data_IF_305336424821
#
_entry.id   IF_305336424821
#
_cell.length_a   1.000
_cell.length_b   1.000
_cell.length_c   1.000
_cell.angle_alpha   90.00
_cell.angle_beta   90.00
_cell.angle_gamma   90.00
#
_symmetry.space_group_name_H-M   'P 1'
#
loop_
_entity.id
_entity.type
_entity.pdbx_description
1 polymer ?
2 non-polymer ?
3 non-polymer ?
4 non-polymer ?
5 water ?
#
# COMPACT_ATOMS: atom_id res chain seq x y z
N UNK A 5 8.94 -23.24 -15.09
CA UNK A 5 9.06 -23.79 -13.72
C UNK A 5 7.86 -23.35 -12.89
N UNK A 6 7.76 -23.86 -11.66
CA UNK A 6 6.58 -23.65 -10.83
C UNK A 6 6.75 -22.37 -10.03
N UNK A 7 5.75 -21.49 -10.09
CA UNK A 7 5.77 -20.25 -9.34
C UNK A 7 4.88 -20.40 -8.12
N UNK A 8 5.37 -19.91 -6.99
CA UNK A 8 4.62 -19.90 -5.74
C UNK A 8 4.56 -18.47 -5.20
N UNK A 9 3.37 -18.03 -4.83
CA UNK A 9 3.09 -16.69 -4.34
C UNK A 9 2.87 -16.78 -2.83
N UNK A 10 3.81 -16.21 -2.09
CA UNK A 10 3.86 -16.34 -0.64
C UNK A 10 3.66 -14.97 -0.06
N UNK A 11 2.82 -14.89 0.96
CA UNK A 11 2.47 -13.63 1.61
C UNK A 11 2.91 -13.71 3.07
N UNK A 12 3.54 -12.64 3.54
CA UNK A 12 4.02 -12.56 4.91
C UNK A 12 3.11 -11.58 5.61
N UNK A 13 2.46 -12.05 6.68
CA UNK A 13 1.49 -11.23 7.41
C UNK A 13 1.72 -11.41 8.91
N UNK A 14 1.22 -10.44 9.67
CA UNK A 14 1.36 -10.39 11.11
C UNK A 14 1.46 -8.94 11.55
N UNK A 15 1.35 -8.73 12.85
CA UNK A 15 1.21 -7.36 13.29
C UNK A 15 2.52 -6.57 13.11
N UNK A 16 2.42 -5.27 13.32
CA UNK A 16 3.57 -4.41 13.08
C UNK A 16 4.73 -4.72 14.01
N UNK A 17 5.94 -4.73 13.45
CA UNK A 17 7.13 -4.82 14.28
C UNK A 17 7.65 -6.24 14.56
N UNK A 18 6.93 -7.27 14.13
CA UNK A 18 7.29 -8.64 14.47
C UNK A 18 8.45 -9.19 13.66
N UNK A 19 8.83 -8.56 12.56
CA UNK A 19 9.97 -9.02 11.79
C UNK A 19 9.68 -9.59 10.43
N UNK A 20 8.47 -9.35 9.92
CA UNK A 20 8.07 -9.71 8.56
C UNK A 20 9.09 -9.32 7.52
N UNK A 21 9.40 -8.03 7.44
CA UNK A 21 10.37 -7.57 6.45
C UNK A 21 11.74 -8.16 6.68
N UNK A 22 12.20 -8.17 7.93
CA UNK A 22 13.52 -8.74 8.16
C UNK A 22 13.60 -10.19 7.67
N UNK A 23 12.54 -10.99 7.85
CA UNK A 23 12.56 -12.39 7.43
C UNK A 23 12.62 -12.49 5.91
N UNK A 24 11.84 -11.67 5.25
CA UNK A 24 11.85 -11.59 3.80
C UNK A 24 13.24 -11.24 3.27
N UNK A 25 13.85 -10.17 3.80
CA UNK A 25 15.13 -9.73 3.27
C UNK A 25 16.23 -10.73 3.62
N UNK A 26 16.09 -11.47 4.72
CA UNK A 26 17.04 -12.55 4.99
C UNK A 26 16.96 -13.59 3.86
N UNK A 27 15.73 -13.98 3.51
CA UNK A 27 15.52 -14.98 2.46
C UNK A 27 16.06 -14.49 1.13
N UNK A 28 15.75 -13.25 0.77
CA UNK A 28 16.06 -12.70 -0.54
C UNK A 28 17.53 -12.34 -0.65
N UNK A 29 18.06 -11.65 0.38
CA UNK A 29 19.35 -10.97 0.29
C UNK A 29 20.38 -11.41 1.34
N UNK A 30 20.02 -12.33 2.22
CA UNK A 30 20.94 -12.91 3.20
C UNK A 30 21.60 -11.84 4.06
N UNK A 31 20.84 -10.80 4.43
CA UNK A 31 21.33 -9.86 5.41
C UNK A 31 20.18 -9.41 6.30
N UNK A 32 20.54 -9.03 7.52
CA UNK A 32 19.58 -8.69 8.56
C UNK A 32 19.38 -7.18 8.59
N UNK A 33 18.13 -6.76 8.34
CA UNK A 33 17.66 -5.38 8.37
C UNK A 33 17.55 -4.96 9.83
N UNK A 34 18.44 -4.07 10.27
CA UNK A 34 18.43 -3.58 11.65
C UNK A 34 17.49 -2.41 11.86
N UNK A 35 17.27 -1.59 10.85
CA UNK A 35 16.32 -0.50 10.97
C UNK A 35 14.89 -1.03 10.91
N UNK A 36 13.98 -0.32 11.58
CA UNK A 36 12.53 -0.53 11.42
C UNK A 36 12.03 0.49 10.41
N UNK A 37 11.78 0.04 9.19
CA UNK A 37 11.23 0.83 8.10
C UNK A 37 9.86 0.24 7.82
N UNK A 38 8.78 0.79 8.37
CA UNK A 38 7.51 0.06 8.31
C UNK A 38 7.00 -0.07 6.89
N UNK A 39 6.40 -1.23 6.63
CA UNK A 39 5.95 -1.55 5.30
C UNK A 39 4.50 -1.12 5.06
N UNK A 40 4.25 -0.56 3.88
CA UNK A 40 2.92 -0.43 3.33
C UNK A 40 2.66 -1.64 2.43
N UNK A 41 3.53 -1.85 1.42
CA UNK A 41 3.55 -3.11 0.68
C UNK A 41 4.82 -3.21 -0.15
N UNK A 42 5.51 -4.36 -0.07
CA UNK A 42 6.63 -4.60 -0.97
C UNK A 42 6.61 -6.02 -1.50
N UNK A 43 7.24 -6.21 -2.67
CA UNK A 43 7.34 -7.54 -3.24
C UNK A 43 8.73 -7.82 -3.77
N UNK A 44 9.02 -9.12 -3.85
CA UNK A 44 10.36 -9.64 -4.18
C UNK A 44 10.19 -10.90 -4.99
N UNK A 45 11.23 -11.25 -5.74
CA UNK A 45 11.19 -12.48 -6.52
C UNK A 45 12.52 -13.17 -6.40
N UNK A 46 12.46 -14.49 -6.22
CA UNK A 46 13.68 -15.28 -6.09
C UNK A 46 13.49 -16.63 -6.74
N UNK A 47 14.49 -17.03 -7.53
CA UNK A 47 14.56 -18.37 -8.09
C UNK A 47 15.33 -19.25 -7.16
N UNK A 48 14.74 -20.37 -6.79
CA UNK A 48 15.36 -21.30 -5.86
C UNK A 48 15.00 -22.72 -6.28
N UNK A 49 15.66 -23.66 -5.65
CA UNK A 49 15.40 -25.08 -5.82
C UNK A 49 14.94 -25.62 -4.48
N UNK A 50 13.73 -26.16 -4.46
CA UNK A 50 13.14 -26.76 -3.27
C UNK A 50 12.85 -28.21 -3.58
N UNK A 51 13.51 -29.12 -2.84
CA UNK A 51 13.43 -30.55 -3.08
C UNK A 51 13.77 -30.85 -4.54
N UNK A 52 14.86 -30.24 -5.00
CA UNK A 52 15.41 -30.44 -6.33
C UNK A 52 14.41 -30.11 -7.45
N UNK A 53 13.38 -29.31 -7.15
CA UNK A 53 12.45 -28.77 -8.14
C UNK A 53 12.73 -27.29 -8.38
N UNK A 54 12.71 -26.87 -9.63
CA UNK A 54 12.94 -25.48 -9.97
C UNK A 54 11.71 -24.66 -9.61
N UNK A 55 11.89 -23.66 -8.76
CA UNK A 55 10.81 -22.83 -8.25
C UNK A 55 11.13 -21.36 -8.52
N UNK A 56 10.07 -20.58 -8.70
CA UNK A 56 10.13 -19.12 -8.60
C UNK A 56 9.20 -18.69 -7.46
N UNK A 57 9.75 -17.96 -6.51
CA UNK A 57 8.97 -17.48 -5.39
C UNK A 57 8.65 -16.03 -5.63
N UNK A 58 7.37 -15.65 -5.50
CA UNK A 58 6.96 -14.27 -5.37
C UNK A 58 6.57 -14.06 -3.91
N UNK A 59 7.27 -13.15 -3.22
CA UNK A 59 7.07 -12.87 -1.80
C UNK A 59 6.40 -11.51 -1.68
N UNK A 60 5.23 -11.48 -1.07
CA UNK A 60 4.53 -10.25 -0.77
C UNK A 60 4.76 -9.93 0.70
N UNK A 61 5.40 -8.82 0.97
CA UNK A 61 5.65 -8.32 2.31
C UNK A 61 4.60 -7.24 2.60
N UNK A 62 3.72 -7.48 3.58
CA UNK A 62 2.55 -6.65 3.81
C UNK A 62 2.67 -5.78 5.07
N UNK A 63 1.83 -4.77 5.14
CA UNK A 63 1.78 -3.90 6.31
C UNK A 63 1.14 -4.62 7.50
N UNK A 64 1.83 -4.59 8.63
CA UNK A 64 1.25 -5.14 9.82
C UNK A 64 0.48 -4.11 10.63
N UNK A 65 0.73 -2.82 10.39
CA UNK A 65 0.06 -1.77 11.14
C UNK A 65 -1.45 -1.75 10.82
N UNK A 66 -2.27 -1.53 11.85
CA UNK A 66 -3.73 -1.67 11.72
C UNK A 66 -4.34 -0.66 10.74
N UNK A 67 -3.80 0.56 10.67
CA UNK A 67 -4.32 1.58 9.77
C UNK A 67 -4.24 1.15 8.30
N UNK A 68 -3.47 0.11 7.97
CA UNK A 68 -3.31 -0.31 6.57
C UNK A 68 -4.07 -1.62 6.29
N UNK A 69 -5.02 -2.00 7.13
CA UNK A 69 -5.59 -3.33 7.01
C UNK A 69 -6.27 -3.54 5.65
N UNK A 70 -6.93 -2.51 5.11
CA UNK A 70 -7.61 -2.67 3.82
C UNK A 70 -6.64 -2.78 2.65
N UNK A 71 -5.52 -2.05 2.68
CA UNK A 71 -4.55 -2.25 1.62
C UNK A 71 -3.98 -3.65 1.68
N UNK A 72 -3.75 -4.15 2.91
CA UNK A 72 -3.27 -5.51 3.11
C UNK A 72 -4.26 -6.52 2.55
N UNK A 73 -5.56 -6.28 2.78
CA UNK A 73 -6.61 -7.14 2.25
C UNK A 73 -6.48 -7.29 0.75
N UNK A 74 -6.29 -6.16 0.07
CA UNK A 74 -6.20 -6.17 -1.37
C UNK A 74 -4.94 -6.88 -1.84
N UNK A 75 -3.80 -6.55 -1.25
CA UNK A 75 -2.57 -7.16 -1.74
C UNK A 75 -2.52 -8.65 -1.42
N UNK A 76 -3.17 -9.09 -0.35
CA UNK A 76 -3.18 -10.51 0.03
C UNK A 76 -3.88 -11.40 -0.98
N UNK A 77 -4.79 -10.85 -1.80
CA UNK A 77 -5.70 -11.68 -2.55
C UNK A 77 -5.02 -12.53 -3.62
N UNK A 78 -3.82 -12.15 -4.07
CA UNK A 78 -3.11 -13.00 -5.02
C UNK A 78 -2.16 -13.98 -4.36
N UNK A 79 -2.24 -14.12 -3.06
CA UNK A 79 -1.37 -15.04 -2.39
C UNK A 79 -1.92 -16.44 -2.43
N UNK A 80 -1.01 -17.40 -2.49
CA UNK A 80 -1.34 -18.81 -2.46
C UNK A 80 -1.10 -19.45 -1.11
N UNK A 81 -0.09 -18.97 -0.39
CA UNK A 81 0.20 -19.47 0.93
C UNK A 81 0.65 -18.30 1.79
N UNK A 82 0.53 -18.47 3.09
CA UNK A 82 0.78 -17.36 4.01
C UNK A 82 1.70 -17.75 5.19
N UNK A 83 2.71 -16.90 5.43
CA UNK A 83 3.45 -16.92 6.68
C UNK A 83 2.76 -16.01 7.67
N UNK A 84 2.33 -16.57 8.77
CA UNK A 84 1.67 -15.79 9.83
C UNK A 84 2.66 -15.62 10.97
N UNK A 85 3.17 -14.39 11.13
CA UNK A 85 4.33 -14.11 11.97
C UNK A 85 3.89 -13.39 13.24
N UNK A 86 4.33 -13.89 14.37
CA UNK A 86 4.30 -13.15 15.60
C UNK A 86 5.74 -13.04 16.12
N UNK A 87 5.92 -12.37 17.24
CA UNK A 87 7.24 -12.38 17.88
C UNK A 87 7.11 -12.91 19.31
N UNK A 88 8.12 -13.69 19.72
CA UNK A 88 8.04 -14.40 20.98
C UNK A 88 8.09 -13.48 22.18
N UNK A 89 8.39 -12.20 21.97
CA UNK A 89 8.46 -11.25 23.07
C UNK A 89 7.14 -10.52 23.28
N UNK A 90 6.11 -10.88 22.52
CA UNK A 90 4.87 -10.12 22.47
C UNK A 90 3.68 -11.07 22.41
N UNK A 91 3.00 -11.24 23.56
CA UNK A 91 1.79 -12.06 23.56
C UNK A 91 0.74 -11.42 22.67
N UNK A 92 0.71 -10.08 22.63
CA UNK A 92 -0.24 -9.38 21.77
C UNK A 92 -0.06 -9.74 20.30
N UNK A 93 1.19 -9.89 19.84
CA UNK A 93 1.41 -10.31 18.47
C UNK A 93 0.85 -11.72 18.22
N UNK A 94 0.96 -12.63 19.19
CA UNK A 94 0.31 -13.93 19.01
C UNK A 94 -1.20 -13.82 19.03
N UNK A 95 -1.77 -13.04 19.96
CA UNK A 95 -3.22 -12.93 20.04
C UNK A 95 -3.81 -12.39 18.74
N UNK A 96 -3.07 -11.52 18.03
CA UNK A 96 -3.60 -10.99 16.79
C UNK A 96 -3.59 -11.99 15.66
N UNK A 97 -2.87 -13.11 15.83
CA UNK A 97 -2.76 -14.10 14.76
C UNK A 97 -4.13 -14.65 14.40
N UNK A 98 -4.98 -14.81 15.39
CA UNK A 98 -6.31 -15.34 15.12
C UNK A 98 -7.06 -14.49 14.11
N UNK A 99 -6.95 -13.15 14.24
CA UNK A 99 -7.63 -12.23 13.32
C UNK A 99 -6.98 -12.25 11.94
N UNK A 100 -5.65 -12.39 11.87
CA UNK A 100 -4.97 -12.49 10.58
C UNK A 100 -5.41 -13.75 9.83
N UNK A 101 -5.50 -14.88 10.51
CA UNK A 101 -6.02 -16.08 9.88
C UNK A 101 -7.42 -15.84 9.35
N UNK A 102 -8.28 -15.22 10.14
CA UNK A 102 -9.65 -15.06 9.66
C UNK A 102 -9.71 -14.11 8.48
N UNK A 103 -8.85 -13.09 8.45
CA UNK A 103 -8.78 -12.23 7.28
C UNK A 103 -8.28 -13.00 6.05
N UNK A 104 -7.29 -13.88 6.25
CA UNK A 104 -6.80 -14.71 5.15
C UNK A 104 -7.92 -15.57 4.61
N UNK A 105 -8.64 -16.25 5.49
CA UNK A 105 -9.67 -17.16 4.99
C UNK A 105 -10.80 -16.40 4.30
N UNK A 106 -11.11 -15.20 4.77
CA UNK A 106 -12.16 -14.41 4.15
C UNK A 106 -11.73 -13.87 2.79
N UNK A 107 -10.48 -13.44 2.65
CA UNK A 107 -10.06 -12.87 1.37
C UNK A 107 -9.94 -13.95 0.31
N UNK A 108 -9.49 -15.15 0.68
CA UNK A 108 -9.36 -16.26 -0.25
C UNK A 108 -10.67 -17.03 -0.42
N UNK A 109 -11.65 -16.76 0.42
CA UNK A 109 -12.96 -17.37 0.29
C UNK A 109 -12.84 -18.89 0.35
N UNK A 110 -12.11 -19.36 1.35
CA UNK A 110 -11.84 -20.77 1.55
C UNK A 110 -11.84 -21.11 3.03
N UNK A 111 -12.11 -22.40 3.31
CA UNK A 111 -12.13 -22.90 4.69
C UNK A 111 -10.72 -23.13 5.21
N UNK A 112 -9.81 -23.53 4.31
CA UNK A 112 -8.42 -23.76 4.65
C UNK A 112 -7.57 -23.13 3.55
N UNK A 113 -6.44 -22.59 3.95
CA UNK A 113 -5.51 -21.97 3.02
C UNK A 113 -4.12 -22.35 3.48
N UNK A 114 -3.18 -22.66 2.57
CA UNK A 114 -1.82 -23.00 3.01
C UNK A 114 -1.26 -21.91 3.90
N UNK A 115 -0.74 -22.34 5.04
CA UNK A 115 -0.37 -21.40 6.09
C UNK A 115 0.66 -22.07 6.98
N UNK A 116 1.51 -21.24 7.61
CA UNK A 116 2.37 -21.70 8.68
C UNK A 116 2.43 -20.60 9.73
N UNK A 117 2.52 -21.02 10.99
CA UNK A 117 2.64 -20.11 12.11
C UNK A 117 4.11 -19.98 12.48
N UNK A 118 4.57 -18.73 12.54
CA UNK A 118 5.97 -18.39 12.71
C UNK A 118 6.11 -17.50 13.95
N UNK A 119 6.83 -17.98 14.96
CA UNK A 119 7.17 -17.18 16.11
C UNK A 119 8.59 -16.64 15.97
N UNK A 120 8.70 -15.38 15.51
CA UNK A 120 9.95 -14.76 15.14
C UNK A 120 10.61 -14.10 16.36
N UNK A 121 11.88 -13.71 16.19
CA UNK A 121 12.68 -13.10 17.26
C UNK A 121 13.06 -14.10 18.35
N UNK A 122 13.27 -15.36 17.97
CA UNK A 122 13.54 -16.37 18.99
C UNK A 122 14.92 -16.21 19.61
N UNK A 123 15.76 -15.33 19.08
CA UNK A 123 17.03 -14.98 19.72
C UNK A 123 16.83 -14.11 20.95
N UNK A 124 15.63 -13.53 21.12
CA UNK A 124 15.29 -12.66 22.24
C UNK A 124 14.75 -13.46 23.42
N UNK A 125 15.53 -14.45 23.84
CA UNK A 125 15.13 -15.27 24.97
C UNK A 125 14.98 -14.44 26.24
N UNK A 126 15.84 -13.44 26.45
CA UNK A 126 15.67 -12.55 27.60
C UNK A 126 14.35 -11.81 27.58
N UNK A 127 13.65 -11.73 26.45
CA UNK A 127 12.40 -11.01 26.39
C UNK A 127 11.19 -11.91 26.11
N UNK A 128 11.39 -13.22 26.13
CA UNK A 128 10.30 -14.14 25.77
C UNK A 128 9.11 -14.04 26.73
N UNK A 129 7.91 -14.00 26.18
CA UNK A 129 6.70 -14.19 26.98
C UNK A 129 5.69 -15.12 26.34
N UNK A 130 5.87 -15.50 25.08
CA UNK A 130 5.16 -16.61 24.47
C UNK A 130 6.08 -17.83 24.46
N UNK A 131 5.68 -18.90 25.15
CA UNK A 131 6.48 -20.11 25.13
C UNK A 131 6.32 -20.81 23.77
N UNK A 132 7.34 -21.60 23.41
CA UNK A 132 7.21 -22.47 22.25
C UNK A 132 5.93 -23.28 22.34
N UNK A 133 5.63 -23.82 23.53
CA UNK A 133 4.40 -24.55 23.77
C UNK A 133 3.16 -23.75 23.37
N UNK A 134 3.14 -22.46 23.71
CA UNK A 134 1.94 -21.68 23.47
C UNK A 134 1.76 -21.43 22.00
N UNK A 135 2.84 -21.12 21.30
CA UNK A 135 2.80 -21.07 19.84
C UNK A 135 2.36 -22.38 19.24
N UNK A 136 2.96 -23.49 19.65
CA UNK A 136 2.56 -24.78 19.11
C UNK A 136 1.08 -25.05 19.39
N UNK A 137 0.55 -24.56 20.51
CA UNK A 137 -0.87 -24.75 20.78
C UNK A 137 -1.75 -24.02 19.76
N UNK A 138 -1.38 -22.80 19.37
CA UNK A 138 -2.19 -22.07 18.40
C UNK A 138 -2.18 -22.77 17.05
N UNK A 139 -1.00 -23.16 16.59
CA UNK A 139 -0.88 -23.86 15.31
C UNK A 139 -1.67 -25.16 15.33
N UNK A 140 -1.61 -25.90 16.44
CA UNK A 140 -2.34 -27.16 16.56
C UNK A 140 -3.84 -26.95 16.48
N UNK A 141 -4.33 -25.85 17.07
CA UNK A 141 -5.76 -25.54 16.99
C UNK A 141 -6.21 -25.29 15.56
N UNK A 142 -5.32 -24.85 14.68
CA UNK A 142 -5.64 -24.63 13.27
C UNK A 142 -5.07 -25.67 12.32
N UNK A 143 -4.44 -26.73 12.84
CA UNK A 143 -3.89 -27.79 12.01
C UNK A 143 -2.94 -27.22 10.96
N UNK A 144 -2.01 -26.40 11.43
CA UNK A 144 -0.97 -25.83 10.58
C UNK A 144 0.38 -26.06 11.22
N UNK A 145 1.42 -26.07 10.40
CA UNK A 145 2.78 -26.21 10.92
C UNK A 145 3.21 -24.95 11.69
N UNK A 146 4.19 -25.17 12.56
CA UNK A 146 4.73 -24.16 13.43
C UNK A 146 6.25 -24.24 13.41
N UNK A 147 6.88 -23.08 13.57
CA UNK A 147 8.33 -22.92 13.57
C UNK A 147 8.63 -21.65 14.34
N UNK A 148 9.67 -21.67 15.14
CA UNK A 148 10.27 -20.44 15.64
C UNK A 148 11.43 -20.03 14.75
N UNK A 149 11.55 -18.73 14.50
CA UNK A 149 12.52 -18.19 13.58
C UNK A 149 13.26 -17.05 14.23
N UNK A 150 14.45 -16.76 13.67
CA UNK A 150 15.15 -15.52 13.99
C UNK A 150 15.68 -14.95 12.68
N UNK A 151 15.15 -13.80 12.28
CA UNK A 151 15.76 -13.03 11.18
C UNK A 151 17.18 -12.58 11.50
N UNK A 152 17.46 -12.28 12.77
CA UNK A 152 18.77 -11.76 13.13
C UNK A 152 19.86 -12.81 13.08
N UNK A 153 19.58 -14.01 13.59
CA UNK A 153 20.59 -15.08 13.63
C UNK A 153 20.48 -16.03 12.46
N UNK A 154 19.59 -15.77 11.52
CA UNK A 154 19.32 -16.69 10.40
C UNK A 154 18.95 -18.09 10.91
N UNK A 155 17.88 -18.13 11.69
CA UNK A 155 17.34 -19.38 12.24
C UNK A 155 15.99 -19.65 11.59
N UNK A 156 15.91 -20.77 10.85
CA UNK A 156 14.69 -21.28 10.23
C UNK A 156 14.08 -20.34 9.22
N UNK A 157 14.88 -19.43 8.63
CA UNK A 157 14.34 -18.52 7.64
C UNK A 157 13.96 -19.26 6.37
N UNK A 158 14.94 -19.92 5.74
CA UNK A 158 14.66 -20.71 4.55
C UNK A 158 13.67 -21.79 4.86
N UNK A 159 13.86 -22.45 6.02
CA UNK A 159 12.94 -23.52 6.42
C UNK A 159 11.48 -23.08 6.36
N UNK A 160 11.17 -21.88 6.84
CA UNK A 160 9.76 -21.51 6.96
C UNK A 160 9.14 -21.21 5.60
N UNK A 161 9.85 -20.48 4.76
CA UNK A 161 9.35 -20.20 3.41
C UNK A 161 9.28 -21.48 2.58
N UNK A 162 10.25 -22.39 2.74
CA UNK A 162 10.25 -23.58 1.89
C UNK A 162 9.13 -24.53 2.33
N UNK A 163 8.88 -24.62 3.64
CA UNK A 163 7.81 -25.48 4.12
C UNK A 163 6.46 -24.92 3.70
N UNK A 164 6.35 -23.60 3.56
CA UNK A 164 5.10 -23.05 3.07
C UNK A 164 4.87 -23.47 1.62
N UNK A 165 5.93 -23.48 0.83
CA UNK A 165 5.82 -23.98 -0.55
C UNK A 165 5.34 -25.42 -0.55
N UNK A 166 5.83 -26.22 0.41
CA UNK A 166 5.34 -27.60 0.50
C UNK A 166 3.87 -27.64 0.91
N UNK A 167 3.42 -26.71 1.74
CA UNK A 167 2.00 -26.66 2.08
C UNK A 167 1.15 -26.33 0.85
N UNK A 168 1.63 -25.41 0.04
CA UNK A 168 0.92 -25.01 -1.18
C UNK A 168 0.85 -26.17 -2.15
N UNK A 169 1.93 -26.97 -2.24
CA UNK A 169 2.00 -28.07 -3.19
C UNK A 169 0.91 -29.11 -2.94
N UNK A 170 0.51 -29.32 -1.69
CA UNK A 170 -0.48 -30.33 -1.36
C UNK A 170 -1.92 -29.80 -1.34
N UNK A 171 -2.12 -28.53 -1.69
CA UNK A 171 -3.42 -27.86 -1.63
C UNK A 171 -4.20 -28.03 -2.92
N UNK B 5 -22.94 25.39 -19.38
CA UNK B 5 -22.17 26.24 -18.43
C UNK B 5 -20.68 25.95 -18.60
N UNK B 6 -19.83 26.48 -17.74
CA UNK B 6 -18.41 26.25 -17.88
C UNK B 6 -18.06 24.84 -17.40
N UNK B 7 -17.29 24.13 -18.21
CA UNK B 7 -16.80 22.79 -17.89
C UNK B 7 -15.32 22.86 -17.52
N UNK B 8 -14.95 22.06 -16.52
CA UNK B 8 -13.58 21.92 -16.05
C UNK B 8 -13.25 20.45 -16.03
N UNK B 9 -12.27 20.04 -16.81
CA UNK B 9 -11.79 18.67 -16.78
C UNK B 9 -10.60 18.56 -15.83
N UNK B 10 -10.78 17.77 -14.77
CA UNK B 10 -9.84 17.65 -13.67
C UNK B 10 -9.37 16.20 -13.59
N UNK B 11 -8.07 15.99 -13.48
CA UNK B 11 -7.50 14.65 -13.51
C UNK B 11 -6.76 14.43 -12.22
N UNK B 12 -6.94 13.26 -11.63
CA UNK B 12 -6.28 12.97 -10.35
C UNK B 12 -5.19 11.95 -10.60
N UNK B 13 -3.94 12.31 -10.25
CA UNK B 13 -2.78 11.49 -10.55
C UNK B 13 -1.89 11.32 -9.32
N UNK B 14 -1.14 10.25 -9.33
CA UNK B 14 -0.22 9.93 -8.25
C UNK B 14 -0.08 8.43 -8.11
N UNK B 15 0.87 8.02 -7.27
CA UNK B 15 1.21 6.62 -7.24
C UNK B 15 0.12 5.80 -6.57
N UNK B 16 0.16 4.49 -6.80
CA UNK B 16 -0.86 3.62 -6.26
C UNK B 16 -1.00 3.71 -4.76
N UNK B 17 -2.25 3.84 -4.29
CA UNK B 17 -2.55 3.68 -2.90
C UNK B 17 -2.57 4.96 -2.08
N UNK B 18 -2.33 6.13 -2.70
CA UNK B 18 -2.26 7.39 -1.96
C UNK B 18 -3.62 7.97 -1.56
N UNK B 19 -4.72 7.58 -2.21
CA UNK B 19 -6.04 8.05 -1.86
C UNK B 19 -6.72 8.85 -2.95
N UNK B 20 -6.27 8.69 -4.18
CA UNK B 20 -6.87 9.43 -5.30
C UNK B 20 -8.35 9.13 -5.43
N UNK B 21 -8.70 7.85 -5.44
CA UNK B 21 -10.09 7.47 -5.59
C UNK B 21 -10.91 7.86 -4.36
N UNK B 22 -10.31 7.75 -3.16
CA UNK B 22 -10.99 8.15 -1.94
C UNK B 22 -11.28 9.64 -1.92
N UNK B 23 -10.34 10.47 -2.37
CA UNK B 23 -10.60 11.90 -2.49
C UNK B 23 -11.70 12.18 -3.49
N UNK B 24 -11.66 11.49 -4.63
CA UNK B 24 -12.64 11.72 -5.68
C UNK B 24 -14.04 11.35 -5.23
N UNK B 25 -14.15 10.20 -4.56
CA UNK B 25 -15.48 9.77 -4.13
C UNK B 25 -15.97 10.60 -2.96
N UNK B 26 -15.08 11.21 -2.17
CA UNK B 26 -15.53 12.10 -1.11
C UNK B 26 -16.09 13.38 -1.70
N UNK B 27 -15.47 13.87 -2.76
CA UNK B 27 -16.04 14.99 -3.49
C UNK B 27 -17.39 14.64 -4.09
N UNK B 28 -17.51 13.48 -4.73
CA UNK B 28 -18.69 13.21 -5.54
C UNK B 28 -19.83 12.68 -4.68
N UNK B 29 -19.54 11.82 -3.72
CA UNK B 29 -20.53 11.08 -2.95
C UNK B 29 -20.44 11.30 -1.46
N UNK B 30 -19.47 12.09 -0.99
CA UNK B 30 -19.32 12.45 0.42
C UNK B 30 -19.32 11.22 1.32
N UNK B 31 -18.64 10.15 0.89
CA UNK B 31 -18.38 9.06 1.81
C UNK B 31 -16.96 8.56 1.59
N UNK B 32 -16.42 7.97 2.65
CA UNK B 32 -15.05 7.53 2.63
C UNK B 32 -14.98 6.07 2.20
N UNK B 33 -14.26 5.82 1.10
CA UNK B 33 -14.00 4.46 0.61
C UNK B 33 -12.98 3.80 1.54
N UNK B 34 -13.38 2.75 2.23
CA UNK B 34 -12.45 2.06 3.11
C UNK B 34 -11.64 0.99 2.40
N UNK B 35 -12.19 0.35 1.38
CA UNK B 35 -11.50 -0.73 0.69
C UNK B 35 -10.49 -0.16 -0.30
N UNK B 36 -9.49 -0.97 -0.67
CA UNK B 36 -8.53 -0.59 -1.71
C UNK B 36 -8.91 -1.40 -2.95
N UNK B 37 -9.70 -0.76 -3.83
CA UNK B 37 -10.05 -1.25 -5.15
C UNK B 37 -9.20 -0.51 -6.17
N UNK B 38 -8.11 -1.09 -6.67
CA UNK B 38 -7.22 -0.34 -7.56
C UNK B 38 -7.91 0.11 -8.83
N UNK B 39 -7.53 1.29 -9.28
CA UNK B 39 -8.14 1.94 -10.42
C UNK B 39 -7.34 1.63 -11.68
N UNK B 40 -8.05 1.26 -12.75
CA UNK B 40 -7.52 1.35 -14.11
C UNK B 40 -7.90 2.71 -14.67
N UNK B 41 -9.21 2.99 -14.81
CA UNK B 41 -9.65 4.35 -15.07
C UNK B 41 -11.13 4.48 -14.75
N UNK B 42 -11.50 5.60 -14.12
CA UNK B 42 -12.88 5.89 -13.77
C UNK B 42 -13.12 7.38 -13.93
N UNK B 43 -14.35 7.74 -14.24
CA UNK B 43 -14.70 9.13 -14.49
C UNK B 43 -16.03 9.47 -13.84
N UNK B 44 -16.16 10.74 -13.43
CA UNK B 44 -17.30 11.24 -12.69
C UNK B 44 -17.61 12.66 -13.14
N UNK B 45 -18.89 13.06 -12.95
CA UNK B 45 -19.35 14.41 -13.26
C UNK B 45 -20.07 15.00 -12.07
N UNK B 46 -19.77 16.26 -11.77
CA UNK B 46 -20.41 16.93 -10.65
C UNK B 46 -20.72 18.35 -11.05
N UNK B 47 -22.00 18.73 -10.93
CA UNK B 47 -22.42 20.12 -11.09
C UNK B 47 -22.26 20.82 -9.75
N UNK B 48 -21.50 21.91 -9.73
CA UNK B 48 -21.25 22.63 -8.51
C UNK B 48 -21.28 24.11 -8.81
N UNK B 49 -21.29 24.88 -7.74
CA UNK B 49 -21.13 26.33 -7.79
C UNK B 49 -19.82 26.69 -7.11
N UNK B 50 -18.97 27.43 -7.82
CA UNK B 50 -17.66 27.80 -7.31
C UNK B 50 -17.54 29.31 -7.50
N UNK B 51 -17.38 30.03 -6.38
CA UNK B 51 -17.47 31.49 -6.40
C UNK B 51 -18.86 31.85 -6.94
N UNK B 52 -18.98 32.82 -7.85
CA UNK B 52 -20.29 33.26 -8.33
C UNK B 52 -20.86 32.39 -9.45
N UNK B 53 -20.29 31.21 -9.71
CA UNK B 53 -20.43 30.55 -11.00
C UNK B 53 -21.13 29.21 -10.86
N UNK B 54 -21.62 28.73 -11.99
CA UNK B 54 -22.20 27.40 -12.11
C UNK B 54 -21.26 26.58 -12.98
N UNK B 55 -20.70 25.52 -12.40
CA UNK B 55 -19.65 24.74 -13.00
C UNK B 55 -20.11 23.30 -13.18
N UNK B 56 -19.58 22.66 -14.22
CA UNK B 56 -19.62 21.22 -14.37
C UNK B 56 -18.18 20.72 -14.23
N UNK B 57 -17.94 19.86 -13.26
CA UNK B 57 -16.63 19.23 -13.13
C UNK B 57 -16.69 17.84 -13.75
N UNK B 58 -15.73 17.56 -14.59
CA UNK B 58 -15.44 16.22 -15.08
C UNK B 58 -14.17 15.77 -14.39
N UNK B 59 -14.28 14.71 -13.59
CA UNK B 59 -13.16 14.22 -12.78
C UNK B 59 -12.71 12.88 -13.33
N UNK B 60 -11.44 12.81 -13.74
CA UNK B 60 -10.84 11.57 -14.22
C UNK B 60 -9.98 11.00 -13.12
N UNK B 61 -10.33 9.82 -12.64
CA UNK B 61 -9.57 9.14 -11.58
C UNK B 61 -8.69 8.07 -12.23
N UNK B 62 -7.36 8.26 -12.16
CA UNK B 62 -6.42 7.49 -12.95
C UNK B 62 -5.67 6.46 -12.10
N UNK B 63 -5.00 5.55 -12.81
CA UNK B 63 -4.22 4.49 -12.19
C UNK B 63 -2.90 5.00 -11.65
N UNK B 64 -2.61 4.70 -10.38
CA UNK B 64 -1.29 4.99 -9.84
C UNK B 64 -0.27 3.89 -10.05
N UNK B 65 -0.70 2.66 -10.25
CA UNK B 65 0.24 1.54 -10.43
C UNK B 65 0.97 1.61 -11.78
N UNK B 66 2.30 1.41 -11.74
CA UNK B 66 3.15 1.69 -12.90
C UNK B 66 2.84 0.79 -14.12
N UNK B 67 2.37 -0.44 -13.91
CA UNK B 67 2.02 -1.27 -15.06
C UNK B 67 0.90 -0.65 -15.92
N UNK B 68 0.22 0.39 -15.43
CA UNK B 68 -0.81 1.09 -16.21
C UNK B 68 -0.39 2.50 -16.64
N UNK B 69 0.91 2.80 -16.62
CA UNK B 69 1.36 4.17 -16.92
C UNK B 69 0.98 4.62 -18.32
N UNK B 70 1.04 3.72 -19.32
CA UNK B 70 0.66 4.11 -20.67
C UNK B 70 -0.84 4.37 -20.80
N UNK B 71 -1.68 3.65 -20.07
CA UNK B 71 -3.11 3.94 -20.13
C UNK B 71 -3.41 5.27 -19.44
N UNK B 72 -2.75 5.53 -18.32
CA UNK B 72 -2.81 6.83 -17.67
C UNK B 72 -2.43 7.95 -18.64
N UNK B 73 -1.33 7.76 -19.35
CA UNK B 73 -0.89 8.71 -20.37
C UNK B 73 -2.01 9.09 -21.32
N UNK B 74 -2.74 8.09 -21.79
CA UNK B 74 -3.82 8.30 -22.73
C UNK B 74 -5.00 9.01 -22.08
N UNK B 75 -5.34 8.62 -20.86
CA UNK B 75 -6.52 9.19 -20.22
C UNK B 75 -6.26 10.62 -19.74
N UNK B 76 -5.00 10.95 -19.43
CA UNK B 76 -4.60 12.30 -19.01
C UNK B 76 -4.79 13.36 -20.08
N UNK B 77 -4.81 12.93 -21.34
CA UNK B 77 -4.79 13.82 -22.50
C UNK B 77 -5.88 14.88 -22.44
N UNK B 78 -7.08 14.50 -22.03
CA UNK B 78 -8.18 15.47 -22.01
C UNK B 78 -8.20 16.37 -20.78
N UNK B 79 -7.28 16.21 -19.83
CA UNK B 79 -7.37 16.97 -18.60
C UNK B 79 -6.97 18.42 -18.82
N UNK B 80 -7.61 19.31 -18.09
CA UNK B 80 -7.23 20.71 -18.09
C UNK B 80 -6.40 21.08 -16.87
N UNK B 81 -6.58 20.35 -15.78
CA UNK B 81 -5.83 20.59 -14.58
C UNK B 81 -5.68 19.28 -13.87
N UNK B 82 -4.68 19.24 -13.00
CA UNK B 82 -4.20 17.97 -12.43
C UNK B 82 -4.02 18.09 -10.93
N UNK B 83 -4.66 17.20 -10.15
CA UNK B 83 -4.29 17.01 -8.75
C UNK B 83 -3.17 15.99 -8.75
N UNK B 84 -2.06 16.34 -8.12
CA UNK B 84 -0.91 15.45 -8.03
C UNK B 84 -0.87 15.02 -6.57
N UNK B 85 -1.11 13.75 -6.30
CA UNK B 85 -1.39 13.29 -4.95
C UNK B 85 -0.25 12.41 -4.45
N UNK B 86 0.22 12.69 -3.25
CA UNK B 86 1.04 11.76 -2.50
C UNK B 86 0.34 11.59 -1.16
N UNK B 87 0.89 10.70 -0.32
CA UNK B 87 0.40 10.50 1.04
C UNK B 87 1.52 10.79 2.02
N UNK B 88 1.17 11.40 3.16
CA UNK B 88 2.17 11.95 4.07
C UNK B 88 2.96 10.86 4.75
N UNK B 89 2.50 9.63 4.66
CA UNK B 89 3.16 8.50 5.29
C UNK B 89 4.20 7.84 4.37
N UNK B 90 4.36 8.31 3.13
CA UNK B 90 5.23 7.66 2.13
C UNK B 90 6.08 8.71 1.45
N UNK B 91 7.34 8.81 1.91
CA UNK B 91 8.34 9.56 1.17
C UNK B 91 8.41 9.13 -0.30
N UNK B 92 8.36 7.82 -0.58
CA UNK B 92 8.43 7.36 -1.97
C UNK B 92 7.30 7.96 -2.81
N UNK B 93 6.10 8.13 -2.26
CA UNK B 93 5.02 8.66 -3.08
C UNK B 93 5.28 10.12 -3.46
N UNK B 94 5.95 10.88 -2.58
CA UNK B 94 6.26 12.26 -2.93
C UNK B 94 7.35 12.31 -3.98
N UNK B 95 8.34 11.40 -3.85
CA UNK B 95 9.46 11.40 -4.78
C UNK B 95 8.99 11.06 -6.20
N UNK B 96 7.94 10.24 -6.31
CA UNK B 96 7.35 9.97 -7.61
C UNK B 96 6.66 11.18 -8.21
N UNK B 97 6.34 12.20 -7.41
CA UNK B 97 5.61 13.35 -7.96
C UNK B 97 6.42 14.04 -9.04
N UNK B 98 7.74 14.00 -8.96
CA UNK B 98 8.54 14.64 -10.00
C UNK B 98 8.26 14.03 -11.37
N UNK B 99 8.18 12.70 -11.45
CA UNK B 99 7.88 12.03 -12.71
C UNK B 99 6.45 12.29 -13.17
N UNK B 100 5.49 12.28 -12.23
CA UNK B 100 4.11 12.54 -12.62
C UNK B 100 3.99 13.91 -13.26
N UNK B 101 4.67 14.90 -12.69
CA UNK B 101 4.62 16.24 -13.25
C UNK B 101 5.27 16.26 -14.63
N UNK B 102 6.45 15.64 -14.76
CA UNK B 102 7.04 15.55 -16.09
C UNK B 102 6.08 14.90 -17.08
N UNK B 103 5.41 13.81 -16.68
CA UNK B 103 4.48 13.15 -17.59
C UNK B 103 3.34 14.08 -17.97
N UNK B 104 2.86 14.89 -17.04
CA UNK B 104 1.77 15.82 -17.36
C UNK B 104 2.22 16.83 -18.40
N UNK B 105 3.36 17.48 -18.17
CA UNK B 105 3.87 18.49 -19.11
C UNK B 105 4.15 17.87 -20.49
N UNK B 106 4.52 16.59 -20.52
CA UNK B 106 4.75 15.92 -21.79
C UNK B 106 3.45 15.65 -22.52
N UNK B 107 2.45 15.10 -21.83
CA UNK B 107 1.19 14.77 -22.48
C UNK B 107 0.47 16.03 -22.99
N UNK B 108 0.46 17.11 -22.19
CA UNK B 108 -0.15 18.37 -22.61
C UNK B 108 0.74 19.17 -23.57
N UNK B 109 2.01 18.77 -23.71
CA UNK B 109 3.05 19.49 -24.42
C UNK B 109 2.99 20.99 -24.12
N UNK B 110 3.17 21.28 -22.84
CA UNK B 110 3.25 22.62 -22.31
C UNK B 110 4.37 22.66 -21.28
N UNK B 111 4.96 23.83 -21.11
CA UNK B 111 5.95 24.03 -20.06
C UNK B 111 5.33 24.17 -18.68
N UNK B 112 4.07 24.63 -18.61
CA UNK B 112 3.31 24.80 -17.38
C UNK B 112 1.88 24.32 -17.60
N UNK B 113 1.29 23.72 -16.59
CA UNK B 113 -0.07 23.19 -16.67
C UNK B 113 -0.72 23.44 -15.31
N UNK B 114 -2.01 23.83 -15.23
CA UNK B 114 -2.64 23.95 -13.91
C UNK B 114 -2.54 22.64 -13.15
N UNK B 115 -1.97 22.72 -11.95
CA UNK B 115 -1.86 21.56 -11.10
C UNK B 115 -1.68 22.02 -9.66
N UNK B 116 -2.03 21.14 -8.74
CA UNK B 116 -1.88 21.36 -7.32
C UNK B 116 -1.25 20.12 -6.73
N UNK B 117 -0.38 20.32 -5.74
CA UNK B 117 0.23 19.23 -4.96
C UNK B 117 -0.57 18.99 -3.69
N UNK B 118 -0.97 17.73 -3.49
CA UNK B 118 -1.83 17.30 -2.40
C UNK B 118 -1.14 16.21 -1.57
N UNK B 119 -0.96 16.47 -0.30
CA UNK B 119 -0.46 15.51 0.65
C UNK B 119 -1.64 14.90 1.37
N UNK B 120 -2.03 13.70 0.97
CA UNK B 120 -3.22 13.05 1.47
C UNK B 120 -2.86 12.19 2.65
N UNK B 121 -3.91 11.72 3.33
CA UNK B 121 -3.82 10.87 4.50
C UNK B 121 -3.29 11.64 5.69
N UNK B 122 -3.56 12.93 5.70
CA UNK B 122 -2.96 13.76 6.75
C UNK B 122 -3.56 13.46 8.13
N UNK B 123 -4.57 12.57 8.25
CA UNK B 123 -5.04 12.07 9.54
C UNK B 123 -4.07 11.06 10.16
N UNK B 124 -3.19 10.48 9.35
CA UNK B 124 -2.24 9.45 9.80
C UNK B 124 -0.97 10.09 10.33
N UNK B 125 -1.15 11.03 11.26
CA UNK B 125 -0.02 11.70 11.89
C UNK B 125 0.95 10.69 12.54
N UNK B 126 0.42 9.62 13.15
CA UNK B 126 1.28 8.58 13.70
C UNK B 126 2.22 7.95 12.67
N UNK B 127 1.92 8.08 11.39
CA UNK B 127 2.72 7.45 10.35
C UNK B 127 3.40 8.46 9.47
N UNK B 128 3.38 9.73 9.84
CA UNK B 128 3.96 10.74 9.00
C UNK B 128 5.46 10.53 8.84
N UNK B 129 5.93 10.62 7.59
CA UNK B 129 7.36 10.80 7.32
C UNK B 129 7.66 11.90 6.32
N UNK B 130 6.66 12.45 5.65
CA UNK B 130 6.81 13.66 4.84
C UNK B 130 6.27 14.84 5.63
N UNK B 131 7.12 15.80 5.91
CA UNK B 131 6.69 16.94 6.70
C UNK B 131 5.86 17.87 5.82
N UNK B 132 5.01 18.68 6.48
CA UNK B 132 4.28 19.72 5.75
C UNK B 132 5.26 20.59 4.98
N UNK B 133 6.33 21.00 5.65
CA UNK B 133 7.34 21.85 5.06
C UNK B 133 7.98 21.18 3.86
N UNK B 134 8.10 19.85 3.89
CA UNK B 134 8.75 19.14 2.79
C UNK B 134 7.83 19.09 1.58
N UNK B 135 6.53 18.90 1.80
CA UNK B 135 5.60 19.00 0.69
C UNK B 135 5.54 20.40 0.11
N UNK B 136 5.49 21.42 0.97
CA UNK B 136 5.56 22.82 0.54
C UNK B 136 6.82 23.08 -0.27
N UNK B 137 7.92 22.43 0.09
CA UNK B 137 9.16 22.64 -0.65
C UNK B 137 9.04 22.15 -2.08
N UNK B 138 8.38 21.00 -2.30
CA UNK B 138 8.25 20.49 -3.66
C UNK B 138 7.36 21.41 -4.47
N UNK B 139 6.23 21.83 -3.88
CA UNK B 139 5.28 22.66 -4.60
C UNK B 139 5.92 24.00 -4.93
N UNK B 140 6.68 24.56 -3.99
CA UNK B 140 7.33 25.84 -4.24
C UNK B 140 8.31 25.76 -5.42
N UNK B 141 9.02 24.63 -5.53
CA UNK B 141 10.02 24.49 -6.60
C UNK B 141 9.38 24.49 -7.97
N UNK B 142 8.10 24.16 -8.05
CA UNK B 142 7.34 24.17 -9.31
C UNK B 142 6.37 25.32 -9.35
N UNK B 143 6.36 26.15 -8.31
CA UNK B 143 5.45 27.27 -8.16
C UNK B 143 4.02 26.82 -8.47
N UNK B 144 3.57 25.86 -7.67
CA UNK B 144 2.19 25.38 -7.69
C UNK B 144 1.67 25.40 -6.26
N UNK B 145 0.34 25.47 -6.11
CA UNK B 145 -0.24 25.46 -4.77
C UNK B 145 -0.14 24.10 -4.13
N UNK B 146 -0.27 24.13 -2.81
CA UNK B 146 -0.04 22.96 -1.99
C UNK B 146 -1.12 22.88 -0.92
N UNK B 147 -1.53 21.64 -0.61
CA UNK B 147 -2.53 21.37 0.40
C UNK B 147 -2.29 19.98 0.96
N UNK B 148 -2.52 19.81 2.26
CA UNK B 148 -2.75 18.49 2.84
C UNK B 148 -4.23 18.23 3.04
N UNK B 149 -4.62 16.98 2.85
CA UNK B 149 -6.00 16.57 2.77
C UNK B 149 -6.09 15.26 3.51
N UNK B 150 -7.32 14.90 3.83
CA UNK B 150 -7.62 13.57 4.29
C UNK B 150 -9.01 13.21 3.76
N UNK B 151 -9.05 12.14 2.99
CA UNK B 151 -10.31 11.65 2.46
C UNK B 151 -11.11 10.98 3.56
N UNK B 152 -10.39 10.43 4.58
CA UNK B 152 -11.03 9.77 5.71
C UNK B 152 -11.77 10.78 6.60
N UNK B 153 -11.10 11.85 7.01
CA UNK B 153 -11.70 12.90 7.85
C UNK B 153 -12.32 14.05 7.05
N UNK B 154 -12.38 13.96 5.72
CA UNK B 154 -12.94 15.04 4.91
C UNK B 154 -12.26 16.38 5.22
N UNK B 155 -10.95 16.41 5.10
CA UNK B 155 -10.17 17.63 5.31
C UNK B 155 -9.69 18.10 3.96
N UNK B 156 -10.12 19.31 3.56
CA UNK B 156 -9.59 19.98 2.37
C UNK B 156 -9.91 19.23 1.08
N UNK B 157 -10.99 18.44 1.05
CA UNK B 157 -11.31 17.69 -0.16
C UNK B 157 -11.90 18.62 -1.22
N UNK B 158 -12.98 19.31 -0.89
CA UNK B 158 -13.52 20.26 -1.87
C UNK B 158 -12.53 21.39 -2.10
N UNK B 159 -11.73 21.73 -1.08
CA UNK B 159 -10.78 22.82 -1.24
C UNK B 159 -9.78 22.52 -2.37
N UNK B 160 -9.34 21.26 -2.48
CA UNK B 160 -8.27 20.86 -3.40
C UNK B 160 -8.78 20.95 -4.82
N UNK B 161 -9.98 20.42 -5.03
CA UNK B 161 -10.61 20.44 -6.35
C UNK B 161 -11.05 21.83 -6.76
N UNK B 162 -11.65 22.61 -5.84
CA UNK B 162 -12.04 23.97 -6.23
C UNK B 162 -10.82 24.87 -6.45
N UNK B 163 -9.75 24.72 -5.66
CA UNK B 163 -8.57 25.52 -5.93
C UNK B 163 -7.98 25.14 -7.28
N UNK B 164 -8.12 23.87 -7.68
CA UNK B 164 -7.65 23.47 -8.99
C UNK B 164 -8.45 24.16 -10.10
N UNK B 165 -9.76 24.26 -9.90
CA UNK B 165 -10.57 24.99 -10.86
C UNK B 165 -10.08 26.42 -10.99
N UNK B 166 -9.74 27.05 -9.88
CA UNK B 166 -9.27 28.43 -9.95
C UNK B 166 -7.90 28.58 -10.61
N UNK B 167 -7.02 27.58 -10.47
CA UNK B 167 -5.79 27.55 -11.24
C UNK B 167 -6.04 27.44 -12.75
N UNK B 168 -7.04 26.67 -13.16
CA UNK B 168 -7.43 26.61 -14.57
C UNK B 168 -7.91 27.96 -15.05
N UNK B 169 -8.75 28.61 -14.26
CA UNK B 169 -9.40 29.83 -14.72
C UNK B 169 -8.38 30.91 -15.06
N UNK B 170 -7.28 30.97 -14.34
CA UNK B 170 -6.29 32.04 -14.47
C UNK B 170 -5.17 31.72 -15.45
N UNK B 171 -5.11 30.48 -15.92
CA UNK B 171 -4.14 29.98 -16.90
C UNK B 171 -3.78 31.01 -17.96
#
# INVERSE_FOLDING_TARGET
>A
GAMAMTEYRLVVVGTGGVGKSALTIQLIQQHFVTEYDPTIEDSYRKHVSIDDEACLLDILDTAGQEDYSAMRDQYMRTGEGFLCVYSIDSQQSLDEIHSFREQILRVKDQDEVPMILVGNKCDLEEHREVSTEAGQAVAKSYSIPFMETSAKKRINVEEAFYQLVREIRKY
>B
GAMAMTEYRLVVVGTGGVGKSALTIQLIQQHFVTEYDPTIEDSYRKHVSIDDEACLLDILDTAGQEDYSAMRDQYMRTGEGFLCVYSIDSQQSLDEIHSFREQILRVKDQDEVPMILVGNKCDLEEHREVSTEAGQAVAKSYSIPFMETSAKKRINVEEAFYQLVREIRKY
#
